data_IF_616979851134
#
_entry.id   IF_616979851134
#
_cell.length_a   1.000
_cell.length_b   1.000
_cell.length_c   1.000
_cell.angle_alpha   90.00
_cell.angle_beta   90.00
_cell.angle_gamma   90.00
#
_symmetry.space_group_name_H-M   'P 1'
#
loop_
_entity.id
_entity.type
_entity.pdbx_description
1 polymer ?
#
# COMPACT_ATOMS: atom_id res chain seq x y z
N UNK A 1 7.79 2.00 -50.41
CA UNK A 1 6.98 2.83 -49.54
C UNK A 1 6.05 1.38 -48.12
N UNK A 2 5.39 0.41 -48.81
CA UNK A 2 4.92 -0.19 -47.80
C UNK A 2 6.17 -1.00 -46.82
N UNK A 3 7.27 -1.18 -46.73
CA UNK A 3 7.96 -1.80 -45.93
C UNK A 3 8.79 -0.40 -44.79
N UNK A 4 8.63 0.81 -45.24
CA UNK A 4 9.05 1.53 -44.28
C UNK A 4 7.79 1.64 -43.23
N UNK A 5 6.66 1.82 -43.84
CA UNK A 5 5.32 1.97 -42.82
C UNK A 5 5.24 0.78 -41.83
N UNK A 6 5.90 -0.27 -42.33
CA UNK A 6 6.09 -1.63 -41.07
C UNK A 6 6.66 -1.31 -40.27
N UNK A 7 8.10 -1.06 -40.48
CA UNK A 7 9.29 -0.49 -39.53
C UNK A 7 8.85 0.64 -38.35
N UNK A 8 7.89 1.95 -38.69
CA UNK A 8 7.91 2.81 -38.09
C UNK A 8 6.91 2.44 -37.09
N UNK A 9 6.02 1.41 -37.36
CA UNK A 9 4.50 1.24 -36.30
C UNK A 9 5.33 0.07 -35.72
N UNK A 10 6.41 -0.93 -35.64
CA UNK A 10 7.04 -1.53 -34.86
C UNK A 10 7.93 -0.75 -33.84
N UNK A 11 8.42 0.45 -34.19
CA UNK A 11 9.16 1.41 -33.33
C UNK A 11 8.09 2.15 -32.37
N UNK A 12 7.07 2.24 -32.65
CA UNK A 12 5.68 2.94 -31.73
C UNK A 12 5.27 1.88 -30.83
N UNK A 13 5.59 0.66 -30.97
CA UNK A 13 5.23 -0.31 -29.98
C UNK A 13 6.13 -0.20 -28.49
N UNK A 14 7.14 0.23 -28.44
CA UNK A 14 8.17 0.18 -27.51
C UNK A 14 7.86 1.09 -26.29
N UNK A 15 7.17 1.95 -26.82
CA UNK A 15 6.77 3.44 -25.79
C UNK A 15 5.72 3.10 -25.03
N UNK A 16 6.42 3.01 -23.05
CA UNK A 16 5.60 2.91 -22.30
C UNK A 16 5.22 1.64 -21.20
N UNK A 17 6.58 0.78 -21.44
CA UNK A 17 6.46 0.11 -19.93
C UNK A 17 7.14 1.09 -18.70
N UNK A 18 5.61 1.34 -18.02
CA UNK A 18 5.81 2.39 -16.36
C UNK A 18 6.20 1.10 -15.90
N UNK A 19 7.43 0.70 -15.42
CA UNK A 19 8.17 -0.09 -14.36
C UNK A 19 7.15 -0.04 -13.01
N UNK A 20 6.54 -0.13 -12.61
CA UNK A 20 5.82 -0.16 -11.15
C UNK A 20 6.54 -1.54 -10.69
N UNK A 21 7.15 -1.07 -9.72
CA UNK A 21 7.73 -1.97 -8.71
C UNK A 21 7.29 -2.70 -7.79
N UNK A 22 7.24 -3.71 -7.85
CA UNK A 22 6.66 -4.56 -6.68
C UNK A 22 7.25 -5.12 -5.76
N UNK A 23 7.13 -4.67 -4.43
CA UNK A 23 7.59 -5.42 -3.26
C UNK A 23 7.38 -6.08 -2.02
N UNK A 24 7.67 -7.39 -1.89
CA UNK A 24 7.06 -8.43 -0.76
C UNK A 24 8.06 -8.51 0.10
N UNK A 25 6.82 -8.17 1.50
CA UNK A 25 7.36 -8.37 2.79
C UNK A 25 6.52 -9.31 3.65
N UNK A 26 7.10 -10.50 3.82
CA UNK A 26 6.55 -11.55 5.32
C UNK A 26 6.21 -11.81 6.03
N UNK A 27 5.17 -11.72 6.75
CA UNK A 27 4.57 -11.26 8.82
C UNK A 27 4.36 -12.70 9.24
N UNK A 28 4.97 -12.81 10.14
CA UNK A 28 4.18 -13.86 10.53
C UNK A 28 3.18 -13.95 11.43
N UNK A 29 2.37 -12.78 11.23
CA UNK A 29 1.06 -12.80 11.66
C UNK A 29 0.25 -13.15 10.84
N UNK A 30 -1.18 -12.90 11.03
CA UNK A 30 -2.29 -12.89 10.23
C UNK A 30 -2.46 -11.89 9.57
N UNK A 31 -3.06 -11.55 8.26
CA UNK A 31 -3.42 -10.35 7.58
C UNK A 31 -4.47 -9.97 8.28
N UNK A 32 -5.48 -10.53 9.07
CA UNK A 32 -6.69 -9.92 9.69
C UNK A 32 -5.44 -9.23 11.30
N UNK A 33 -4.51 -9.48 11.56
CA UNK A 33 -3.98 -8.72 12.65
C UNK A 33 -3.18 -7.82 11.72
N UNK A 34 -2.74 -7.75 10.61
CA UNK A 34 -1.83 -6.88 9.83
C UNK A 34 -2.26 -5.26 9.02
N UNK A 35 -3.93 -5.68 9.17
CA UNK A 35 -4.35 -5.23 7.80
C UNK A 35 -5.10 -3.66 9.19
N UNK A 36 -5.05 -3.27 9.97
CA UNK A 36 -5.19 -2.42 10.84
C UNK A 36 -3.85 -1.67 11.28
N UNK A 37 -2.96 -2.45 11.12
CA UNK A 37 -1.80 -1.58 11.26
C UNK A 37 -1.38 -0.85 9.98
N UNK A 38 -1.64 -1.64 8.67
CA UNK A 38 -1.54 -0.88 7.28
C UNK A 38 -3.18 0.12 7.47
N UNK A 39 -3.97 -0.03 7.45
CA UNK A 39 -4.85 1.39 7.86
C UNK A 39 -4.28 2.59 8.63
N UNK A 40 -4.19 2.17 9.57
CA UNK A 40 -3.22 3.40 10.97
C UNK A 40 -2.26 4.04 10.30
N UNK A 41 -1.66 3.35 9.45
CA UNK A 41 -0.48 3.54 8.63
C UNK A 41 -0.73 4.81 7.75
N UNK A 42 -2.17 4.56 6.89
CA UNK A 42 -2.33 5.40 5.90
C UNK A 42 -2.82 6.50 6.35
N UNK A 43 -3.73 6.43 7.70
CA UNK A 43 -4.71 7.47 8.18
C UNK A 43 -3.95 8.29 9.12
N UNK A 44 -2.82 7.61 10.00
CA UNK A 44 -2.67 8.06 10.95
C UNK A 44 -0.72 8.91 10.79
N UNK A 45 -0.29 8.87 9.80
CA UNK A 45 1.05 8.81 9.51
C UNK A 45 1.09 10.54 9.42
N UNK A 46 0.38 10.63 8.44
CA UNK A 46 -0.10 12.13 8.00
C UNK A 46 0.95 12.50 6.72
N UNK A 47 1.04 11.57 6.01
CA UNK A 47 2.32 11.25 4.49
C UNK A 47 1.49 10.56 3.56
N UNK A 48 0.63 9.95 3.73
CA UNK A 48 -0.46 9.19 2.72
C UNK A 48 -1.53 9.89 2.64
N UNK A 49 -2.13 9.98 1.00
CA UNK A 49 -3.39 10.87 0.75
C UNK A 49 -4.05 9.29 0.14
N UNK A 50 -4.71 9.00 0.95
CA UNK A 50 -5.58 7.95 0.53
C UNK A 50 -6.89 8.52 -0.67
N UNK A 51 -6.81 7.38 -1.49
CA UNK A 51 -7.48 7.44 -2.33
C UNK A 51 -8.34 6.52 -2.99
N UNK A 52 -8.23 5.01 -1.98
CA UNK A 52 -9.41 4.21 -1.47
C UNK A 52 -8.54 2.73 -0.67
N UNK A 53 -9.60 2.19 0.03
CA UNK A 53 -9.51 1.28 0.80
C UNK A 53 -10.57 0.37 0.85
N UNK A 54 -10.02 -0.84 0.07
CA UNK A 54 -11.02 -2.09 0.54
C UNK A 54 -11.07 -3.09 1.36
N UNK A 55 -11.63 -3.21 2.54
CA UNK A 55 -11.44 -3.89 3.41
C UNK A 55 -11.71 -5.39 3.46
N UNK A 56 -12.49 -5.50 2.49
CA UNK A 56 -12.87 -7.08 2.35
C UNK A 56 -11.65 -7.66 1.21
N UNK A 57 -11.26 -7.23 0.57
CA UNK A 57 -9.71 -7.62 -0.22
C UNK A 57 -8.73 -7.26 0.52
N UNK A 58 -8.80 -6.34 1.47
CA UNK A 58 -7.29 -5.85 2.21
C UNK A 58 -6.42 -5.21 1.21
N UNK A 59 -6.86 -4.49 0.47
CA UNK A 59 -6.19 -3.40 -0.99
C UNK A 59 -6.61 -2.44 -0.38
N UNK A 60 -5.26 -1.14 -0.81
CA UNK A 60 -5.59 0.62 -0.56
C UNK A 60 -4.64 0.88 -1.82
N UNK A 61 -5.20 2.02 -2.14
CA UNK A 61 -4.23 2.76 -3.12
C UNK A 61 -4.56 4.19 -2.65
N UNK A 62 -3.00 4.88 -2.52
CA UNK A 62 -2.91 6.32 -1.69
C UNK A 62 -1.83 6.85 -2.66
N UNK A 63 -1.54 8.11 -2.46
CA UNK A 63 -0.55 8.89 -3.18
C UNK A 63 0.38 9.93 -2.16
N UNK A 64 1.59 9.99 -2.64
CA UNK A 64 2.47 10.26 -2.08
C UNK A 64 2.96 11.08 -2.68
N UNK A 65 3.74 12.60 -1.66
CA UNK A 65 4.07 13.66 -2.44
C UNK A 65 3.69 15.19 -2.13
N UNK A 66 4.42 15.75 -2.31
CA UNK A 66 3.91 17.90 -1.59
C UNK A 66 3.77 18.34 -2.66
N UNK A 67 3.04 19.24 -2.58
CA UNK A 67 2.51 20.23 -3.72
C UNK A 67 3.44 20.74 -4.68
N UNK A 68 4.63 20.82 -4.25
CA UNK A 68 5.36 21.10 -5.46
C UNK A 68 6.03 19.72 -6.29
N UNK A 69 5.64 18.30 -5.76
CA UNK A 69 5.98 17.34 -6.56
C UNK A 69 5.08 16.17 -7.08
N UNK A 70 5.53 15.86 -8.26
CA UNK A 70 4.75 15.18 -8.58
C UNK A 70 3.93 13.89 -7.62
N UNK A 71 2.51 13.60 -7.55
CA UNK A 71 2.27 12.68 -6.88
C UNK A 71 2.14 11.45 -6.89
N UNK A 72 2.78 10.66 -6.37
CA UNK A 72 2.95 9.40 -7.13
C UNK A 72 1.94 8.13 -6.49
N UNK A 73 1.42 7.70 -7.03
CA UNK A 73 0.02 6.86 -6.85
C UNK A 73 0.79 5.07 -6.16
N UNK A 74 0.99 4.70 -5.37
CA UNK A 74 1.31 3.67 -4.33
C UNK A 74 0.18 2.70 -4.45
N UNK A 75 0.06 1.11 -4.22
CA UNK A 75 -0.82 0.34 -3.79
C UNK A 75 -0.27 -0.28 -2.78
N UNK A 76 -0.88 -1.03 -1.94
CA UNK A 76 -0.80 -1.99 -0.90
C UNK A 76 -1.80 -2.89 -1.02
N UNK A 77 -1.32 -4.54 -1.20
CA UNK A 77 -2.07 -5.54 -0.82
C UNK A 77 -1.79 -6.47 0.22
N UNK A 78 -2.69 -7.61 0.66
CA UNK A 78 -2.60 -8.52 1.63
C UNK A 78 -2.70 -9.97 1.08
N UNK A 79 -1.90 -10.96 1.34
CA UNK A 79 -2.09 -11.54 0.72
C UNK A 79 -2.01 -12.66 2.13
N UNK A 80 -3.13 -13.68 1.85
CA UNK A 80 -3.06 -14.75 3.29
C UNK A 80 -1.71 -16.19 2.47
N UNK A 81 -1.11 -16.34 3.36
CA UNK A 81 -0.28 -17.41 3.39
C UNK A 81 -0.12 -18.01 4.43
N UNK A 82 -0.01 -20.04 4.14
CA UNK A 82 -0.02 -20.68 5.55
C UNK A 82 0.76 -20.28 6.41
N UNK A 83 2.24 -19.64 6.07
CA UNK A 83 2.95 -18.91 7.27
C UNK A 83 2.70 -17.93 8.04
N UNK A 84 1.75 -17.11 7.17
CA UNK A 84 1.06 -15.58 7.91
C UNK A 84 0.70 -14.96 7.05
N UNK A 85 1.04 -13.55 6.65
CA UNK A 85 0.47 -12.87 5.69
C UNK A 85 1.77 -12.30 5.16
N UNK A 86 1.27 -12.19 3.70
CA UNK A 86 2.55 -11.45 2.70
C UNK A 86 2.08 -9.86 2.03
N UNK A 87 2.65 -8.82 2.88
CA UNK A 87 2.31 -7.77 2.06
C UNK A 87 3.09 -6.96 1.32
N UNK A 88 2.07 -6.89 0.10
CA UNK A 88 2.79 -6.31 -1.42
C UNK A 88 2.95 -4.98 -1.87
N UNK A 89 3.60 -3.89 -1.84
CA UNK A 89 3.87 -2.47 -2.31
C UNK A 89 4.03 -2.72 -3.23
N UNK A 90 3.08 -1.64 -4.83
CA UNK A 90 3.57 -1.66 -5.57
C UNK A 90 3.62 -0.15 -5.72
N UNK A 91 5.07 0.31 -6.14
CA UNK A 91 5.40 1.79 -5.84
C UNK A 91 5.03 2.17 -7.55
N UNK A 92 4.87 3.50 -7.88
CA UNK A 92 5.27 4.04 -9.17
C UNK A 92 6.27 4.92 -9.07
N UNK A 93 7.36 4.06 -10.18
CA UNK A 93 8.54 4.71 -10.21
C UNK A 93 8.77 5.89 -11.13
N UNK A 94 9.61 6.66 -9.58
CA UNK A 94 10.07 7.84 -9.57
C UNK A 94 11.20 8.29 -10.28
N UNK A 95 12.18 7.46 -11.34
CA UNK A 95 13.30 8.14 -11.52
C UNK A 95 14.32 7.94 -10.76
N UNK A 96 14.00 8.72 -9.63
CA UNK A 96 15.68 8.55 -8.67
C UNK A 96 15.08 8.33 -6.82
N UNK A 97 15.24 7.57 -6.20
CA UNK A 97 15.99 7.36 -5.01
C UNK A 97 15.25 7.80 -4.27
N UNK A 98 13.62 7.39 -4.05
CA UNK A 98 12.85 7.43 -3.03
C UNK A 98 12.59 6.00 -2.90
N UNK A 99 12.73 5.54 -1.54
CA UNK A 99 12.47 4.05 -1.09
C UNK A 99 11.09 4.02 -0.50
N UNK A 100 9.92 4.52 -1.10
CA UNK A 100 8.86 4.16 -0.77
C UNK A 100 7.97 3.28 0.03
N UNK A 101 8.42 1.66 -0.60
CA UNK A 101 8.26 0.44 -0.18
C UNK A 101 8.89 0.18 1.20
N UNK A 102 9.77 0.97 1.78
CA UNK A 102 10.99 0.65 2.59
C UNK A 102 10.43 1.85 3.63
N UNK A 103 9.79 3.05 3.60
CA UNK A 103 9.62 3.66 4.11
C UNK A 103 8.39 3.46 4.68
N UNK A 104 7.04 2.62 3.72
CA UNK A 104 6.00 2.65 4.21
C UNK A 104 6.20 1.28 4.98
N UNK A 105 6.67 0.03 4.78
CA UNK A 105 6.88 -1.03 5.57
C UNK A 105 7.58 -0.44 7.23
N UNK A 106 8.69 0.08 7.51
CA UNK A 106 9.24 0.82 8.44
C UNK A 106 7.77 1.38 9.46
N UNK A 107 6.75 2.14 8.53
CA UNK A 107 5.89 2.62 9.43
C UNK A 107 4.25 1.85 9.34
N UNK A 108 4.55 0.95 8.66
CA UNK A 108 3.55 -0.14 9.23
C UNK A 108 4.23 -1.40 10.35
N UNK A 109 5.69 -1.32 10.30
CA UNK A 109 5.91 -2.20 11.00
C UNK A 109 5.50 -1.62 12.89
N UNK A 110 6.29 -0.06 12.64
CA UNK A 110 5.93 0.51 14.02
C UNK A 110 4.37 0.72 14.50
N UNK A 111 3.61 1.00 13.33
CA UNK A 111 1.99 0.61 13.84
C UNK A 111 1.17 -1.11 14.10
N UNK A 112 1.94 -1.99 13.76
CA UNK A 112 1.86 -3.08 13.97
C UNK A 112 2.22 -3.56 15.75
N UNK A 113 3.94 -2.69 15.90
CA UNK A 113 3.82 -3.17 17.26
C UNK A 113 3.78 -2.26 18.64
N UNK A 114 2.97 -1.34 17.93
CA UNK A 114 2.22 -0.18 18.45
C UNK A 114 0.97 -0.69 19.29
N UNK A 115 0.29 -1.06 18.15
CA UNK A 115 -1.17 -1.91 18.18
C UNK A 115 -1.18 -3.08 19.19
N UNK A 116 -0.42 -4.42 18.91
CA UNK A 116 0.37 -5.21 19.49
C UNK A 116 0.86 -4.79 21.28
N UNK A 117 1.12 -3.74 21.44
CA UNK A 117 1.66 -2.96 22.82
C UNK A 117 0.08 -2.95 23.15
N UNK A 118 -0.88 -2.53 22.66
CA UNK A 118 -1.91 -1.73 23.34
C UNK A 118 -2.49 -2.44 24.06
N UNK A 119 -2.97 -2.51 25.56
CA UNK A 119 -4.04 -3.22 26.16
C UNK A 119 -5.27 -3.18 25.27
N UNK A 120 -5.75 -4.68 25.47
CA UNK A 120 -6.69 -4.76 25.04
C UNK A 120 -8.03 -3.90 25.70
N UNK A 121 -9.17 -3.26 24.55
CA UNK A 121 -10.02 -1.93 24.60
C UNK A 121 -10.97 -2.92 25.76
N UNK A 122 -11.65 -2.02 26.90
CA UNK A 122 -12.40 -2.48 27.65
C UNK A 122 -13.77 -2.68 26.91
N UNK A 123 -14.14 -3.64 27.59
CA UNK A 123 -15.59 -4.15 26.95
C UNK A 123 -16.43 -3.06 26.45
N UNK A 124 -16.69 -2.83 25.43
CA UNK A 124 -18.19 -1.61 25.61
C UNK A 124 -19.21 -1.83 26.31
N UNK A 125 -19.16 -1.14 27.36
CA UNK A 125 -20.27 -1.20 28.61
C UNK A 125 -21.77 -1.15 27.42
N UNK A 126 -22.94 -2.32 28.47
CA UNK A 126 -23.73 -2.00 27.61
C UNK A 126 -24.54 -0.84 27.50
N UNK A 127 -25.30 -0.81 26.36
CA UNK A 127 -26.08 0.60 26.39
C UNK A 127 -27.48 0.51 26.99
N UNK A 128 -27.66 1.00 28.29
CA UNK A 128 -28.86 0.98 28.76
C UNK A 128 -29.87 1.17 27.72
N UNK A 129 -30.97 0.51 27.43
CA UNK A 129 -32.29 0.91 27.18
C UNK A 129 -33.07 1.93 27.74
N UNK A 130 -32.84 3.37 26.41
CA UNK A 130 -33.93 4.43 27.28
C UNK A 130 -34.73 4.35 27.07
N UNK A 131 -35.79 4.09 28.73
CA UNK A 131 -36.92 4.42 28.51
C UNK A 131 -38.23 5.52 28.21
#
# INVERSE_FOLDING_TARGET
>A
MRRFVVVVLMLLAVAGSAFAKTHKDMYSVQCSVLWPAVKDTLRNSGKYGIIGIDNTEMTASFNIGGTLAAKRVNSVVLNVKPEGCEMQVQTAYSGFTNNDAGDFKKRVDASLAKLQAAPPAPPAKPESPNK
#
